data_IF_396643399074
#
_entry.id   IF_396643399074
#
_cell.length_a   1.000
_cell.length_b   1.000
_cell.length_c   1.000
_cell.angle_alpha   90.00
_cell.angle_beta   90.00
_cell.angle_gamma   90.00
#
_symmetry.space_group_name_H-M   'P 1'
#
loop_
_entity.id
_entity.type
_entity.pdbx_description
1 polymer ?
#
# COMPACT_ATOMS: atom_id res chain seq x y z
N UNK A 1 -1.64 20.40 72.17
CA UNK A 1 -0.04 20.84 71.54
C UNK A 1 0.47 20.47 69.88
N UNK A 2 0.64 21.60 69.35
CA UNK A 2 1.03 20.86 67.83
C UNK A 2 0.19 20.56 66.88
N UNK A 3 -0.24 21.07 65.68
CA UNK A 3 0.43 22.15 64.98
C UNK A 3 -0.40 22.71 63.77
N UNK A 4 -0.72 24.02 63.49
CA UNK A 4 -1.13 24.82 62.25
C UNK A 4 -1.35 24.16 60.73
N UNK A 5 -2.29 24.50 60.07
CA UNK A 5 -2.30 25.81 60.08
C UNK A 5 -3.35 26.26 58.46
N UNK A 6 -4.00 26.61 58.61
CA UNK A 6 -4.62 26.51 57.22
C UNK A 6 -5.40 28.51 56.69
N UNK A 7 -4.84 28.65 55.46
CA UNK A 7 -4.45 30.33 55.09
C UNK A 7 -5.22 30.42 53.78
N UNK A 8 -6.53 30.79 53.39
CA UNK A 8 -7.13 31.36 52.32
C UNK A 8 -6.26 32.60 51.82
N UNK A 9 -5.82 32.87 50.65
CA UNK A 9 -6.05 34.48 50.40
C UNK A 9 -6.66 34.18 48.89
N UNK A 10 -7.40 35.15 49.18
CA UNK A 10 -8.45 36.15 48.14
C UNK A 10 -7.69 37.68 48.50
N UNK A 11 -7.44 38.08 47.48
CA UNK A 11 -7.77 39.87 46.86
C UNK A 11 -8.06 39.90 45.55
N UNK A 12 -9.07 41.05 45.57
CA UNK A 12 -9.64 41.63 44.46
C UNK A 12 -8.87 43.02 43.86
N UNK A 13 -8.54 43.27 42.79
CA UNK A 13 -8.85 44.77 42.31
C UNK A 13 -9.50 45.31 41.08
N UNK A 14 -10.93 45.39 40.96
CA UNK A 14 -11.18 46.80 40.39
C UNK A 14 -10.45 47.40 39.68
N UNK A 15 -10.57 48.35 38.66
CA UNK A 15 -11.87 48.98 37.98
C UNK A 15 -10.94 50.66 37.25
N UNK A 16 -11.73 50.54 36.12
CA UNK A 16 -12.30 51.84 35.68
C UNK A 16 -10.98 52.24 34.68
N UNK A 17 -11.62 52.30 33.02
CA UNK A 17 -11.43 53.50 32.05
C UNK A 17 -10.31 54.12 31.67
N UNK A 18 -10.40 54.68 30.41
CA UNK A 18 -10.96 55.77 29.64
C UNK A 18 -10.71 55.95 27.95
N UNK A 19 -11.19 55.79 27.29
CA UNK A 19 -11.89 56.92 25.95
C UNK A 19 -11.02 56.19 24.75
N UNK A 20 -11.65 56.25 23.54
CA UNK A 20 -11.87 56.33 22.40
C UNK A 20 -11.44 58.05 22.25
N UNK A 21 -11.64 58.78 20.73
CA UNK A 21 -11.31 57.81 19.34
C UNK A 21 -10.97 58.86 17.94
N UNK A 22 -11.30 58.22 16.92
CA UNK A 22 -11.60 58.95 15.10
C UNK A 22 -10.09 58.80 14.61
N UNK A 23 -9.51 58.68 13.49
CA UNK A 23 -9.70 59.54 11.87
C UNK A 23 -9.00 58.25 11.15
N UNK A 24 -10.03 57.85 9.95
CA UNK A 24 -10.49 58.32 8.71
C UNK A 24 -9.55 58.82 8.21
N UNK A 25 -8.95 58.18 6.43
CA UNK A 25 -8.85 58.91 5.01
C UNK A 25 -9.44 57.76 4.36
N UNK A 26 -9.97 58.41 3.20
CA UNK A 26 -11.03 57.46 1.84
C UNK A 26 -10.09 58.06 0.94
N UNK A 27 -10.40 57.30 -0.46
CA UNK A 27 -9.80 57.21 -1.84
C UNK A 27 -8.24 56.83 -2.02
N UNK A 28 -8.74 55.81 -3.49
CA UNK A 28 -9.72 56.26 -4.57
C UNK A 28 -9.12 55.59 -5.60
N UNK A 29 -9.94 55.01 -6.50
CA UNK A 29 -9.88 55.05 -8.07
C UNK A 29 -8.98 54.55 -9.18
N UNK A 30 -9.86 53.72 -9.81
CA UNK A 30 -9.45 53.48 -11.35
C UNK A 30 -8.56 52.58 -11.94
N UNK A 31 -9.28 51.42 -12.49
CA UNK A 31 -9.45 51.08 -13.58
C UNK A 31 -8.06 50.37 -14.82
N UNK A 32 -8.63 49.29 -15.26
CA UNK A 32 -8.30 49.18 -16.61
C UNK A 32 -8.74 47.96 -17.14
N UNK A 33 -9.03 47.30 -18.07
CA UNK A 33 -9.47 46.89 -19.39
C UNK A 33 -7.58 45.72 -19.89
N UNK A 34 -8.29 44.82 -20.01
CA UNK A 34 -7.92 44.17 -21.08
C UNK A 34 -7.91 42.42 -21.14
N UNK A 35 -8.94 42.15 -21.46
CA UNK A 35 -9.52 41.36 -22.74
C UNK A 35 -7.91 41.00 -23.50
N UNK A 36 -7.50 39.80 -23.45
CA UNK A 36 -7.10 38.94 -24.50
C UNK A 36 -7.18 37.75 -24.36
N UNK A 37 -7.44 37.12 -25.76
CA UNK A 37 -7.57 36.30 -26.56
C UNK A 37 -7.83 34.80 -26.34
N UNK A 38 -8.98 34.18 -26.13
CA UNK A 38 -9.59 33.15 -27.78
C UNK A 38 -8.15 32.61 -27.90
N UNK A 39 -8.76 31.29 -28.03
CA UNK A 39 -8.02 29.76 -28.70
C UNK A 39 -6.87 29.40 -29.23
N UNK A 40 -6.62 28.31 -28.81
CA UNK A 40 -5.55 27.35 -29.13
C UNK A 40 -5.44 25.81 -28.79
N UNK A 41 -5.20 25.24 -29.29
CA UNK A 41 -5.86 23.95 -29.66
C UNK A 41 -5.62 22.43 -28.93
N UNK A 42 -6.56 21.72 -29.68
CA UNK A 42 -6.31 20.45 -29.28
C UNK A 42 -5.13 19.52 -29.85
N UNK A 43 -4.57 18.56 -28.72
CA UNK A 43 -3.32 17.49 -28.94
C UNK A 43 -3.95 16.33 -29.78
N UNK A 44 -3.36 16.57 -31.15
CA UNK A 44 -3.52 15.81 -32.35
C UNK A 44 -3.21 14.64 -32.13
N UNK A 45 -3.77 13.73 -32.39
CA UNK A 45 -3.74 11.96 -32.80
C UNK A 45 -2.19 11.64 -32.87
N UNK A 46 -1.68 10.80 -31.88
CA UNK A 46 -0.67 9.63 -32.14
C UNK A 46 -1.03 8.91 -32.85
N UNK A 47 0.00 8.48 -34.01
CA UNK A 47 -0.28 7.22 -35.00
C UNK A 47 -0.61 6.01 -34.23
N UNK A 48 -1.22 5.09 -35.18
CA UNK A 48 -1.70 3.59 -34.85
C UNK A 48 -0.41 2.88 -35.77
N UNK A 49 0.48 1.72 -34.54
CA UNK A 49 1.56 1.19 -35.35
C UNK A 49 1.52 0.18 -35.89
N UNK A 50 0.90 0.32 -36.76
CA UNK A 50 0.43 -1.20 -37.30
C UNK A 50 1.06 -2.61 -37.09
N UNK A 51 0.76 -3.82 -36.38
CA UNK A 51 1.18 -4.56 -36.72
C UNK A 51 0.64 -6.05 -37.05
N UNK A 52 0.70 -5.67 -38.53
CA UNK A 52 -0.33 -6.71 -39.02
C UNK A 52 1.00 -7.31 -39.79
N UNK A 53 1.90 -8.42 -39.53
CA UNK A 53 2.69 -9.75 -40.29
C UNK A 53 1.93 -10.81 -40.72
N UNK A 54 1.17 -11.06 -41.59
CA UNK A 54 0.99 -12.59 -42.04
C UNK A 54 1.58 -13.40 -42.29
N UNK A 55 0.86 -14.78 -41.25
CA UNK A 55 1.35 -15.65 -42.28
C UNK A 55 2.96 -16.15 -43.19
N UNK A 56 3.35 -17.86 -42.28
CA UNK A 56 3.56 -18.49 -43.35
C UNK A 56 3.28 -19.93 -42.33
N UNK A 57 2.67 -20.36 -43.38
CA UNK A 57 2.45 -22.46 -42.65
C UNK A 57 3.59 -22.83 -43.42
N UNK A 58 4.11 -24.13 -42.85
CA UNK A 58 4.21 -25.56 -44.04
C UNK A 58 4.97 -26.26 -42.94
N UNK A 59 3.95 -27.02 -42.28
CA UNK A 59 3.52 -28.75 -42.36
C UNK A 59 4.44 -29.59 -42.57
N UNK A 60 4.67 -30.55 -42.17
CA UNK A 60 4.90 -32.45 -42.38
C UNK A 60 5.30 -32.98 -41.12
N UNK A 61 4.12 -33.68 -41.11
CA UNK A 61 3.62 -35.14 -41.21
C UNK A 61 4.53 -36.06 -40.84
N UNK A 62 3.78 -37.37 -39.62
CA UNK A 62 4.38 -38.21 -39.47
C UNK A 62 3.18 -39.07 -38.98
N UNK A 63 2.34 -39.82 -39.69
CA UNK A 63 1.34 -40.78 -39.38
C UNK A 63 2.24 -41.90 -38.42
N UNK A 64 2.30 -42.27 -37.62
CA UNK A 64 2.13 -43.44 -37.06
C UNK A 64 1.67 -44.13 -35.82
N UNK A 65 0.79 -44.67 -35.75
CA UNK A 65 -0.24 -45.41 -35.29
C UNK A 65 0.34 -46.79 -34.38
N UNK A 66 0.57 -46.72 -33.39
CA UNK A 66 0.83 -47.63 -32.52
C UNK A 66 0.28 -48.80 -31.91
N UNK A 67 -0.40 -49.79 -31.97
CA UNK A 67 -0.78 -50.99 -32.28
C UNK A 67 0.00 -52.35 -31.97
N UNK A 68 0.66 -52.14 -30.78
CA UNK A 68 1.48 -53.01 -30.36
C UNK A 68 1.53 -53.20 -28.83
N UNK A 69 0.55 -54.28 -28.23
CA UNK A 69 0.16 -54.97 -27.04
C UNK A 69 1.35 -56.12 -27.25
N UNK A 70 2.00 -56.89 -26.65
CA UNK A 70 2.69 -57.68 -25.86
C UNK A 70 4.31 -57.96 -26.64
N UNK A 71 4.94 -58.11 -25.85
CA UNK A 71 5.90 -59.39 -25.08
C UNK A 71 7.06 -58.57 -24.26
N UNK A 72 7.66 -58.87 -23.27
CA UNK A 72 8.28 -59.23 -22.36
C UNK A 72 9.94 -59.47 -22.82
N UNK A 73 10.70 -57.99 -22.15
CA UNK A 73 11.91 -58.16 -21.94
C UNK A 73 12.40 -57.89 -20.14
N UNK A 74 12.78 -58.94 -19.76
CA UNK A 74 13.08 -58.56 -18.67
C UNK A 74 14.26 -57.73 -18.39
N UNK A 75 14.40 -56.19 -18.13
CA UNK A 75 15.70 -55.66 -17.81
C UNK A 75 15.34 -53.97 -17.78
N UNK A 76 14.29 -53.67 -17.02
CA UNK A 76 14.43 -52.05 -16.66
C UNK A 76 14.13 -51.83 -14.97
N UNK A 77 15.65 -52.28 -14.11
CA UNK A 77 15.99 -51.84 -13.05
C UNK A 77 16.57 -51.35 -13.21
N UNK A 78 17.32 -50.47 -13.74
CA UNK A 78 17.88 -48.97 -13.86
C UNK A 78 16.99 -47.76 -13.62
N UNK A 79 16.04 -47.60 -12.44
CA UNK A 79 15.43 -46.74 -12.37
C UNK A 79 16.01 -45.76 -12.58
N UNK A 80 15.58 -44.89 -13.59
CA UNK A 80 16.13 -43.28 -13.72
C UNK A 80 15.48 -42.68 -12.25
N UNK A 81 16.41 -42.86 -11.09
CA UNK A 81 15.93 -42.06 -9.98
C UNK A 81 16.43 -40.48 -10.68
N UNK A 82 15.99 -40.13 -11.33
CA UNK A 82 15.77 -38.48 -11.21
C UNK A 82 15.22 -38.04 -12.08
N UNK A 83 13.99 -37.44 -12.20
CA UNK A 83 13.65 -35.68 -11.72
C UNK A 83 12.21 -36.25 -11.06
N UNK A 84 11.83 -36.68 -9.78
CA UNK A 84 10.76 -35.91 -9.26
C UNK A 84 11.53 -34.42 -8.51
N UNK A 85 11.60 -33.45 -9.06
CA UNK A 85 11.97 -32.11 -8.70
C UNK A 85 10.49 -31.64 -7.85
N UNK A 86 10.36 -31.70 -7.09
CA UNK A 86 9.41 -31.64 -5.90
C UNK A 86 9.14 -29.92 -6.28
N UNK A 87 7.24 -29.65 -6.86
CA UNK A 87 7.02 -28.35 -7.25
C UNK A 87 7.26 -28.31 -4.87
N UNK A 88 8.04 -27.21 -4.87
CA UNK A 88 8.56 -26.61 -3.33
C UNK A 88 7.28 -25.95 -3.02
N UNK A 89 5.91 -26.59 -3.22
CA UNK A 89 4.71 -25.72 -2.16
C UNK A 89 5.42 -24.41 -1.52
N UNK A 90 5.31 -23.53 -1.48
CA UNK A 90 5.35 -21.89 -0.85
C UNK A 90 4.63 -22.24 0.46
N UNK A 91 5.09 -22.77 1.57
CA UNK A 91 4.53 -22.85 2.37
C UNK A 91 3.51 -21.52 3.10
N UNK A 92 2.22 -21.55 2.88
CA UNK A 92 1.55 -20.88 3.65
C UNK A 92 1.95 -20.85 5.18
N UNK A 93 3.34 -20.90 5.27
CA UNK A 93 3.33 -20.62 7.17
C UNK A 93 2.17 -19.75 7.42
N UNK A 94 1.22 -20.51 8.53
CA UNK A 94 0.70 -19.58 8.87
C UNK A 94 0.60 -18.80 10.11
N UNK A 95 0.57 -17.43 10.20
CA UNK A 95 1.13 -16.47 11.74
C UNK A 95 -0.22 -16.34 12.00
N UNK A 96 -0.03 -16.22 13.24
CA UNK A 96 -1.22 -15.51 14.41
C UNK A 96 -1.77 -14.53 13.99
N UNK A 97 -2.26 -14.00 13.12
CA UNK A 97 -2.74 -12.32 13.04
C UNK A 97 -3.00 -12.01 14.76
N UNK A 98 -2.84 -10.77 15.15
CA UNK A 98 -2.96 -10.00 16.53
C UNK A 98 -3.53 -8.80 15.85
N UNK A 99 -5.11 -8.85 16.37
CA UNK A 99 -5.95 -7.91 16.04
C UNK A 99 -5.84 -6.46 17.54
N UNK A 100 -5.26 -5.66 16.76
CA UNK A 100 -5.74 -4.26 17.72
C UNK A 100 -6.94 -3.51 17.64
N UNK A 101 -7.32 -2.97 18.75
CA UNK A 101 -8.53 -1.71 18.88
C UNK A 101 -8.72 -1.23 17.71
N UNK A 102 -8.15 -0.95 17.00
CA UNK A 102 -8.77 0.11 15.75
C UNK A 102 -8.95 -1.16 14.03
N UNK A 103 -8.67 -2.30 14.82
CA UNK A 103 -9.49 -3.63 13.84
C UNK A 103 -8.15 -3.84 13.25
N UNK A 104 -7.69 -2.64 12.70
CA UNK A 104 -5.46 -3.48 12.26
C UNK A 104 -5.51 -4.62 12.68
N UNK A 105 -4.76 -5.72 12.03
CA UNK A 105 -4.14 -6.59 12.73
C UNK A 105 -2.78 -7.06 12.02
N UNK A 106 -2.17 -7.88 12.65
CA UNK A 106 -1.26 -8.05 12.29
C UNK A 106 0.07 -9.20 12.41
N UNK A 107 0.81 -9.63 11.98
CA UNK A 107 1.84 -10.82 12.32
C UNK A 107 2.90 -10.34 11.56
N UNK A 108 3.78 -10.40 12.40
CA UNK A 108 5.66 -10.79 12.01
C UNK A 108 6.27 -11.92 11.64
N UNK A 109 6.20 -11.72 10.52
CA UNK A 109 6.37 -13.43 9.68
C UNK A 109 8.00 -13.50 10.12
N UNK A 110 9.04 -12.01 9.78
CA UNK A 110 10.47 -12.09 10.06
C UNK A 110 10.18 -10.64 11.01
N UNK A 111 11.29 -10.45 12.38
CA UNK A 111 11.54 -9.71 12.58
C UNK A 111 12.78 -9.00 12.30
N UNK A 112 12.52 -7.83 12.09
CA UNK A 112 13.80 -7.12 11.13
C UNK A 112 14.91 -7.00 12.89
N UNK A 113 16.15 -6.61 12.75
CA UNK A 113 17.55 -6.59 13.29
C UNK A 113 17.78 -5.43 13.18
N UNK A 114 17.39 -3.96 12.30
CA UNK A 114 17.67 -2.93 12.07
C UNK A 114 16.73 -1.99 13.13
N UNK A 115 16.94 -0.93 12.52
CA UNK A 115 15.93 0.29 13.67
C UNK A 115 14.90 0.20 13.30
N UNK A 116 13.86 1.18 14.39
CA UNK A 116 12.55 1.14 14.23
C UNK A 116 12.21 2.08 13.20
N UNK A 117 11.10 2.09 12.56
CA UNK A 117 10.37 3.07 12.06
C UNK A 117 9.96 4.27 12.63
N UNK A 118 10.77 5.13 12.30
CA UNK A 118 10.45 6.71 12.80
C UNK A 118 9.84 7.17 11.99
N UNK A 119 8.92 8.34 12.94
CA UNK A 119 7.31 9.18 12.06
C UNK A 119 8.48 10.30 10.97
N UNK A 120 7.69 10.43 9.98
CA UNK A 120 8.44 11.35 9.25
C UNK A 120 9.84 11.22 7.94
N UNK A 121 10.11 9.73 8.55
CA UNK A 121 11.09 9.10 7.67
C UNK A 121 10.89 9.22 6.78
N UNK A 122 11.96 9.18 5.53
CA UNK A 122 11.63 8.74 4.40
C UNK A 122 12.56 7.20 4.15
N UNK A 123 11.35 6.21 4.05
CA UNK A 123 11.87 4.53 3.78
C UNK A 123 11.40 4.10 2.72
N UNK A 124 11.91 2.59 2.15
CA UNK A 124 11.85 1.78 1.38
C UNK A 124 11.27 0.61 1.84
N UNK A 125 10.03 0.20 0.87
CA UNK A 125 9.65 -1.16 1.41
C UNK A 125 9.34 -2.08 0.39
N UNK A 126 9.67 -2.95 0.43
CA UNK A 126 8.64 -4.22 -0.95
C UNK A 126 7.43 -4.55 -0.11
N UNK A 127 6.40 -4.90 -1.21
CA UNK A 127 4.64 -5.22 -0.78
C UNK A 127 4.24 -6.38 -1.72
N UNK A 128 3.41 -6.76 -1.50
CA UNK A 128 2.22 -7.60 -1.96
C UNK A 128 0.88 -7.35 -1.74
N UNK A 129 0.01 -6.95 -1.97
CA UNK A 129 -1.21 -6.52 -1.71
C UNK A 129 -2.61 -7.17 -2.61
N UNK A 130 -2.73 -8.23 -1.43
CA UNK A 130 -3.92 -9.00 -1.48
C UNK A 130 -5.75 -8.57 -1.61
N UNK A 131 -6.67 -8.88 -1.82
CA UNK A 131 -7.74 -9.23 -1.75
C UNK A 131 -8.58 -10.43 -1.21
N UNK A 132 -9.47 -10.59 -0.37
CA UNK A 132 -9.82 -12.17 0.27
C UNK A 132 -10.13 -13.44 -1.03
N UNK A 133 -9.20 -14.29 -0.86
CA UNK A 133 -9.15 -15.12 -1.89
C UNK A 133 -8.15 -15.26 -2.31
N UNK A 134 -6.84 -14.69 -1.68
CA UNK A 134 -5.80 -14.39 -1.92
C UNK A 134 -5.62 -13.58 -3.58
N UNK A 135 -7.10 -12.81 -4.35
CA UNK A 135 -6.25 -11.80 -5.38
C UNK A 135 -5.30 -11.05 -5.35
N UNK A 136 -3.92 -10.88 -5.83
CA UNK A 136 -3.13 -10.20 -5.99
C UNK A 136 -4.15 -8.80 -6.82
N UNK A 137 -3.73 -7.44 -6.17
CA UNK A 137 -4.62 -6.21 -7.05
C UNK A 137 -3.11 -5.35 -7.50
N UNK A 138 -2.30 -5.37 -6.42
CA UNK A 138 -0.85 -4.45 -6.77
C UNK A 138 0.38 -5.18 -5.78
N UNK A 139 1.36 -4.97 -6.36
CA UNK A 139 2.88 -5.45 -5.64
C UNK A 139 4.01 -4.25 -6.49
N UNK A 140 4.99 -4.05 -5.29
CA UNK A 140 6.20 -3.89 -5.58
C UNK A 140 6.59 -4.33 -6.64
N UNK A 141 6.74 -5.60 -6.68
CA UNK A 141 8.04 -6.33 -7.33
C UNK A 141 7.65 -6.92 -8.70
N UNK A 142 5.71 -6.46 -8.74
CA UNK A 142 5.32 -6.03 -10.47
C UNK A 142 5.67 -4.99 -11.23
N UNK A 143 6.17 -3.81 -10.30
CA UNK A 143 6.95 -2.85 -10.68
C UNK A 143 8.51 -2.74 -10.79
N UNK A 144 8.92 -3.56 -10.38
CA UNK A 144 10.01 -3.75 -10.63
C UNK A 144 11.28 -2.72 -9.42
N UNK A 145 10.36 -2.48 -8.81
CA UNK A 145 11.29 -1.77 -7.33
C UNK A 145 10.57 -1.05 -6.32
N UNK A 146 11.24 -1.07 -4.88
CA UNK A 146 10.45 -0.98 -4.10
C UNK A 146 9.49 0.10 -4.02
N UNK A 147 8.80 0.94 -2.91
CA UNK A 147 7.78 2.03 -2.85
C UNK A 147 9.03 3.06 -1.90
N UNK A 148 8.89 3.75 -2.41
CA UNK A 148 9.80 4.90 -1.43
C UNK A 148 8.82 5.93 -1.02
N UNK A 149 8.37 6.18 0.03
CA UNK A 149 7.58 7.25 0.50
C UNK A 149 8.08 7.94 2.40
N UNK A 150 7.35 8.80 2.82
CA UNK A 150 7.41 9.42 3.98
C UNK A 150 6.42 8.50 4.89
N UNK A 151 6.37 8.00 6.12
CA UNK A 151 6.32 6.91 6.68
C UNK A 151 5.52 8.28 7.53
N UNK A 152 3.72 7.85 8.22
CA UNK A 152 3.66 8.20 9.16
C UNK A 152 2.91 10.16 8.80
N UNK A 153 3.03 10.42 7.23
CA UNK A 153 2.11 11.61 7.26
C UNK A 153 1.42 11.42 6.24
N UNK A 154 0.53 10.58 5.93
CA UNK A 154 -0.29 10.19 5.18
C UNK A 154 -0.20 10.29 3.32
N UNK A 155 1.22 9.62 3.08
CA UNK A 155 1.71 9.32 1.69
C UNK A 155 0.99 7.82 1.36
N UNK A 156 0.50 7.12 2.32
CA UNK A 156 -0.09 6.01 2.16
C UNK A 156 -1.48 5.95 2.94
N UNK A 157 -1.76 4.46 2.71
CA UNK A 157 -3.22 4.42 3.70
C UNK A 157 -2.63 4.54 5.07
N UNK A 158 -3.77 4.73 5.41
CA UNK A 158 -3.95 4.83 7.25
C UNK A 158 -3.27 3.47 7.90
N UNK A 159 -3.89 2.53 7.34
CA UNK A 159 -3.68 1.14 7.86
C UNK A 159 -2.04 0.55 7.86
N UNK A 160 -1.08 1.45 6.61
CA UNK A 160 0.07 1.05 6.55
C UNK A 160 0.69 2.20 7.19
N UNK A 161 0.43 3.42 7.64
CA UNK A 161 0.74 4.18 8.78
C UNK A 161 1.23 3.57 10.08
N UNK A 162 -0.09 2.90 10.44
CA UNK A 162 -0.18 2.45 11.83
C UNK A 162 0.24 1.12 11.75
N UNK A 163 0.28 0.32 10.70
CA UNK A 163 0.74 -1.15 10.44
C UNK A 163 2.28 -1.08 10.36
N UNK A 164 3.36 0.04 10.46
CA UNK A 164 4.90 -0.09 10.06
C UNK A 164 5.20 0.85 11.48
N UNK A 165 4.55 2.09 11.41
CA UNK A 165 5.13 2.74 12.64
C UNK A 165 4.88 2.48 14.04
N UNK A 166 3.41 1.35 14.12
CA UNK A 166 3.36 1.13 15.09
C UNK A 166 1.85 2.36 15.98
N UNK A 167 0.85 1.88 16.28
CA UNK A 167 -0.25 1.91 17.37
C UNK A 167 -0.51 1.49 18.37
N UNK A 168 -1.75 2.12 18.96
CA UNK A 168 -2.63 1.24 20.07
C UNK A 168 -2.52 -0.20 19.39
N UNK A 169 -1.41 -0.90 20.35
CA UNK A 169 -1.43 -2.69 20.05
C UNK A 169 -0.63 -3.51 18.89
N UNK A 170 -0.05 -2.14 18.51
CA UNK A 170 0.67 -2.71 17.52
C UNK A 170 2.58 -2.23 17.43
N UNK A 171 3.14 -3.04 17.53
CA UNK A 171 4.43 -2.43 17.67
C UNK A 171 4.85 -2.34 16.43
N UNK A 172 6.36 -0.92 16.79
CA UNK A 172 6.90 -0.37 14.94
C UNK A 172 7.42 -1.61 14.60
N UNK A 173 7.73 -1.54 13.22
CA UNK A 173 8.08 -2.66 12.34
C UNK A 173 9.77 -1.75 12.32
N UNK A 174 10.35 -2.97 12.51
CA UNK A 174 11.77 -3.31 12.52
C UNK A 174 12.92 -3.14 10.92
N UNK A 175 13.71 -2.24 10.64
CA UNK A 175 14.23 -2.52 9.37
C UNK A 175 14.78 -4.24 9.37
N UNK A 176 14.51 -4.81 8.32
CA UNK A 176 14.49 -6.00 7.69
C UNK A 176 13.49 -6.62 7.75
N UNK A 177 12.75 -6.22 8.19
CA UNK A 177 11.19 -7.02 8.86
C UNK A 177 10.54 -7.39 8.07
N UNK A 178 9.27 -8.42 8.12
CA UNK A 178 8.53 -9.00 7.06
C UNK A 178 7.09 -9.01 7.79
N UNK A 179 6.24 -8.04 7.36
CA UNK A 179 4.99 -8.06 8.46
C UNK A 179 3.76 -8.55 7.62
N UNK A 180 2.82 -9.14 7.82
CA UNK A 180 1.21 -9.39 7.24
C UNK A 180 0.69 -8.47 8.06
N UNK A 181 -0.26 -7.74 6.98
CA UNK A 181 -1.19 -6.92 7.54
C UNK A 181 -2.84 -7.56 6.93
N UNK A 182 -3.78 -7.57 7.99
CA UNK A 182 -4.75 -7.12 7.40
C UNK A 182 -5.91 -6.41 7.76
N UNK A 183 -5.64 -5.54 6.78
CA UNK A 183 -6.18 -3.48 7.03
C UNK A 183 -8.02 -3.51 6.68
N UNK A 184 -8.80 -3.11 7.51
CA UNK A 184 -9.97 -2.95 7.79
C UNK A 184 -10.42 -1.86 6.70
N UNK A 185 -11.33 -1.38 5.64
CA UNK A 185 -11.93 -1.33 5.00
C UNK A 185 -11.74 0.68 5.40
N UNK A 186 -11.97 0.73 6.84
CA UNK A 186 -11.97 1.69 7.62
C UNK A 186 -10.45 2.54 7.14
N UNK A 187 -9.81 1.68 7.38
CA UNK A 187 -8.22 1.96 7.07
C UNK A 187 -7.43 1.58 5.90
N UNK A 188 -8.20 1.19 4.70
CA UNK A 188 -7.89 1.57 3.46
C UNK A 188 -8.57 2.41 2.85
N UNK A 189 -9.42 1.71 1.51
CA UNK A 189 -10.31 2.65 0.81
C UNK A 189 -11.62 2.53 0.84
N UNK A 190 -11.86 2.10 2.06
CA UNK A 190 -13.23 2.48 2.50
C UNK A 190 -14.33 2.26 1.67
N UNK A 191 -15.60 2.86 1.54
CA UNK A 191 -17.04 2.53 0.95
C UNK A 191 -16.66 2.83 -0.75
N UNK A 192 -15.63 3.31 -0.96
CA UNK A 192 -15.40 4.30 -2.26
C UNK A 192 -14.66 2.87 -3.22
N UNK A 193 -13.57 1.73 -2.31
CA UNK A 193 -12.86 1.37 -3.36
C UNK A 193 -11.90 2.01 -3.73
N UNK A 194 -11.01 1.62 -4.99
CA UNK A 194 -9.72 1.98 -5.63
C UNK A 194 -9.60 1.27 -7.15
N UNK A 195 -8.76 2.10 -8.15
CA UNK A 195 -8.84 1.51 -9.34
C UNK A 195 -9.85 0.85 -10.47
N UNK A 196 -11.00 2.05 -10.08
CA UNK A 196 -12.33 1.95 -10.88
C UNK A 196 -11.83 2.48 -12.09
N UNK A 197 -12.48 1.33 -13.12
CA UNK A 197 -12.67 1.84 -15.02
C UNK A 197 -13.73 1.07 -15.14
N UNK A 198 -14.63 1.65 -15.81
CA UNK A 198 -15.93 1.25 -16.47
C UNK A 198 -17.29 0.84 -15.52
N UNK A 199 -16.81 1.22 -14.34
CA UNK A 199 -17.63 0.54 -13.15
C UNK A 199 -17.44 -0.45 -12.47
N UNK A 200 -16.38 -0.99 -13.17
CA UNK A 200 -15.85 -1.76 -12.05
C UNK A 200 -14.39 -1.45 -11.46
N UNK A 201 -13.90 -1.90 -10.15
CA UNK A 201 -13.07 -1.67 -9.39
C UNK A 201 -11.68 -2.52 -8.97
N UNK A 202 -10.77 -2.23 -9.51
CA UNK A 202 -9.82 -3.04 -8.90
C UNK A 202 -10.47 -3.64 -6.95
N UNK A 203 -10.24 -2.91 -6.59
CA UNK A 203 -10.32 -3.27 -5.13
C UNK A 203 -11.69 -2.29 -4.86
N UNK A 204 -12.54 -3.36 -4.41
CA UNK A 204 -14.12 -3.48 -4.32
C UNK A 204 -14.35 -2.39 -3.54
N UNK A 205 -15.48 -1.37 -3.09
CA UNK A 205 -16.29 -0.82 -1.96
C UNK A 205 -16.11 -1.85 -0.59
N UNK A 206 -15.54 -1.33 0.60
CA UNK A 206 -15.65 -2.36 1.48
C UNK A 206 -15.02 -3.33 1.72
N UNK A 207 -13.81 -3.34 0.78
CA UNK A 207 -12.71 -4.37 0.83
C UNK A 207 -12.06 -4.51 1.61
N UNK A 208 -12.01 -5.24 2.64
CA UNK A 208 -10.23 -5.86 3.61
C UNK A 208 -9.35 -6.26 3.00
N UNK A 209 -8.09 -5.69 2.91
CA UNK A 209 -7.05 -5.37 2.34
C UNK A 209 -6.17 -6.85 2.75
N UNK A 210 -5.56 -7.37 2.28
CA UNK A 210 -4.01 -8.28 2.97
C UNK A 210 -2.69 -7.83 2.19
N UNK A 211 -1.69 -7.42 3.36
CA UNK A 211 -1.16 -7.36 2.89
C UNK A 211 0.55 -8.03 3.38
N UNK A 212 1.27 -8.02 2.57
CA UNK A 212 2.62 -8.63 3.28
C UNK A 212 4.00 -7.40 2.70
N UNK A 213 4.18 -6.58 3.80
CA UNK A 213 5.00 -5.67 3.63
C UNK A 213 6.44 -5.94 4.37
N UNK A 214 7.48 -5.89 3.32
CA UNK A 214 9.11 -5.88 4.07
C UNK A 214 9.71 -4.98 4.02
N UNK A 215 9.85 -4.23 5.04
CA UNK A 215 10.52 -3.15 5.64
C UNK A 215 12.15 -3.36 5.27
N UNK A 216 12.36 -2.83 4.38
CA UNK A 216 14.00 -2.75 4.13
C UNK A 216 14.55 -1.60 4.84
N UNK A 217 14.19 -0.38 5.69
CA UNK A 217 14.81 0.51 6.12
C UNK A 217 14.82 2.07 5.62
N UNK A 218 15.48 2.69 5.50
CA UNK A 218 15.70 4.18 5.69
C UNK A 218 16.23 4.10 3.96
N UNK A 219 15.30 5.20 3.31
CA UNK A 219 16.04 5.23 1.88
C UNK A 219 17.03 5.91 1.01
#
# INVERSE_FOLDING_TARGET
MSTLGILPHQISASTLRKTRPIHRTSGGSRSSSSIVSSASPAPSATPVMVFREVLRPAEAEGDNRMGRREAIGLGFCLNAFLLLRGAAAADEETCSLTTSPSGLAFCDRVVGDGPAAEKGLLIKAHYVGKLEGGKVFDSSYSRGKPLTFRIGVGEVIKGWDQGILGDEGIPPMLSGGKRTLRIPPELGYGARGAGCRGGSCIIPPGATLFFEVEFLGKA
#
